data_IF_974856533506
#
_entry.id   IF_974856533506
#
_cell.length_a   1.000
_cell.length_b   1.000
_cell.length_c   1.000
_cell.angle_alpha   90.00
_cell.angle_beta   90.00
_cell.angle_gamma   90.00
#
_symmetry.space_group_name_H-M   'P 1'
#
loop_
_entity.id
_entity.type
_entity.pdbx_description
1 polymer ?
#
# COMPACT_ATOMS: atom_id res chain seq x y z
N UNK A 1 18.68 11.56 0.26
CA UNK A 1 18.34 11.12 1.20
C UNK A 1 16.48 10.46 1.54
N UNK A 2 16.24 9.21 2.35
CA UNK A 2 14.48 9.11 2.49
C UNK A 2 13.68 9.88 2.77
N UNK A 3 14.15 10.69 3.54
CA UNK A 3 13.02 11.74 3.64
C UNK A 3 12.30 12.84 3.11
N UNK A 4 13.67 13.22 1.69
CA UNK A 4 13.41 14.22 1.05
C UNK A 4 12.81 14.05 -0.15
N UNK A 5 12.54 12.39 -0.53
CA UNK A 5 11.61 12.20 -1.52
C UNK A 5 9.95 12.18 -0.79
N UNK A 6 10.23 11.73 -0.08
CA UNK A 6 8.56 12.20 0.81
C UNK A 6 7.83 13.66 0.90
N UNK A 7 9.17 14.34 1.61
CA UNK A 7 8.76 15.84 1.43
C UNK A 7 8.91 16.77 -0.08
N UNK A 8 9.03 16.00 -0.73
CA UNK A 8 8.82 16.57 -2.26
C UNK A 8 7.62 16.72 -2.69
N UNK A 9 7.43 15.49 -2.41
CA UNK A 9 5.70 15.18 -2.53
C UNK A 9 4.76 15.75 -1.62
N UNK A 10 4.94 16.18 -0.24
CA UNK A 10 4.31 16.74 0.19
C UNK A 10 4.37 18.25 -0.18
N UNK A 11 5.20 18.71 -0.55
CA UNK A 11 5.50 19.98 -1.15
C UNK A 11 4.62 20.34 -2.32
N UNK A 12 4.28 19.04 -2.58
CA UNK A 12 3.68 19.40 -4.05
C UNK A 12 1.53 19.49 -3.98
N UNK A 13 1.83 19.05 -2.54
CA UNK A 13 0.38 18.35 -2.86
C UNK A 13 -0.54 19.96 -2.60
N UNK A 14 -1.45 20.02 -3.20
CA UNK A 14 -2.52 21.06 -2.99
C UNK A 14 -3.32 21.86 -1.76
N UNK A 15 -2.45 21.05 -0.94
CA UNK A 15 -3.04 21.76 0.54
C UNK A 15 -2.08 20.89 1.32
N UNK A 16 -1.81 21.39 2.60
CA UNK A 16 -0.92 20.94 3.53
C UNK A 16 -1.48 19.92 4.45
N UNK A 17 -0.95 18.94 5.06
CA UNK A 17 -1.45 18.18 5.36
C UNK A 17 -1.65 17.99 6.97
N UNK A 18 -2.35 17.72 7.61
CA UNK A 18 -2.50 18.28 9.33
C UNK A 18 -1.36 18.01 10.35
N UNK A 19 -1.40 18.44 11.43
CA UNK A 19 -0.39 17.75 12.44
C UNK A 19 -0.52 16.19 12.59
N UNK A 20 -1.52 15.46 12.49
CA UNK A 20 -1.98 14.36 13.04
C UNK A 20 -1.41 13.13 11.67
N UNK A 21 -1.77 13.96 10.23
CA UNK A 21 -1.33 13.07 9.15
C UNK A 21 0.12 12.97 9.44
N UNK A 22 0.72 14.05 9.56
CA UNK A 22 2.40 14.22 9.16
C UNK A 22 2.73 13.01 10.32
N UNK A 23 2.07 13.43 11.16
CA UNK A 23 3.00 12.15 12.32
C UNK A 23 2.43 11.15 12.10
N UNK A 24 1.13 10.53 11.72
CA UNK A 24 0.96 9.26 11.20
C UNK A 24 2.23 8.86 10.26
N UNK A 25 2.53 9.67 8.98
CA UNK A 25 3.33 9.13 8.21
C UNK A 25 4.72 8.64 8.63
N UNK A 26 5.14 9.68 9.80
CA UNK A 26 6.40 10.09 10.40
C UNK A 26 6.56 8.56 11.23
N UNK A 27 5.67 7.85 11.64
CA UNK A 27 5.59 7.29 12.21
C UNK A 27 5.70 5.88 11.47
N UNK A 28 5.49 5.57 10.28
CA UNK A 28 5.08 4.45 9.39
C UNK A 28 6.63 4.88 8.86
N UNK A 29 7.43 5.66 8.55
CA UNK A 29 8.01 5.70 8.04
C UNK A 29 9.43 5.07 8.95
N UNK A 30 8.99 5.86 10.12
CA UNK A 30 9.83 5.03 10.97
C UNK A 30 10.06 3.66 10.94
N UNK A 31 8.87 3.20 11.36
CA UNK A 31 8.56 1.73 11.41
C UNK A 31 8.60 1.13 10.69
N UNK A 32 9.32 1.59 9.22
CA UNK A 32 9.34 0.67 8.06
C UNK A 32 10.98 0.67 8.21
N UNK A 33 11.94 1.32 9.19
CA UNK A 33 12.99 1.44 9.55
C UNK A 33 13.51 0.13 10.18
N UNK A 34 12.64 -0.70 11.24
CA UNK A 34 13.13 -1.41 11.87
C UNK A 34 13.25 -2.79 11.15
N UNK A 35 13.76 -3.72 12.01
CA UNK A 35 13.90 -4.70 11.41
C UNK A 35 13.00 -5.88 11.74
N UNK A 36 11.91 -5.33 12.69
CA UNK A 36 11.16 -6.16 12.89
C UNK A 36 9.40 -5.66 11.88
N UNK A 37 8.91 -7.09 11.71
CA UNK A 37 7.14 -6.77 11.01
C UNK A 37 6.47 -5.93 12.25
N UNK A 38 5.87 -4.60 11.46
CA UNK A 38 5.13 -4.01 12.67
C UNK A 38 3.97 -3.98 12.02
N UNK A 39 2.73 -3.88 12.98
CA UNK A 39 1.62 -3.70 12.68
C UNK A 39 1.10 -2.68 13.55
N UNK A 40 0.14 -1.77 12.50
CA UNK A 40 -0.14 -0.73 13.16
C UNK A 40 -1.67 -0.45 12.66
N UNK A 41 -2.51 0.50 13.35
CA UNK A 41 -3.89 0.30 12.91
C UNK A 41 -3.85 2.07 12.66
N UNK A 42 -4.67 2.41 11.46
CA UNK A 42 -4.59 3.56 10.95
C UNK A 42 -6.79 3.79 11.22
N UNK A 43 -6.28 4.61 12.44
CA UNK A 43 -8.22 4.83 12.56
C UNK A 43 -8.34 6.43 11.96
N UNK A 44 -9.31 6.45 11.79
CA UNK A 44 -9.88 7.91 11.33
C UNK A 44 -11.10 7.50 10.25
N UNK A 45 -11.96 8.61 9.39
CA UNK A 45 -12.27 8.63 8.41
C UNK A 45 -11.88 8.16 7.24
N UNK A 46 -12.37 7.19 6.47
CA UNK A 46 -11.80 6.33 5.48
C UNK A 46 -12.01 7.67 4.14
N UNK A 47 -12.40 8.31 4.37
CA UNK A 47 -12.21 9.35 3.01
C UNK A 47 -11.29 10.17 2.79
N UNK A 48 -10.96 10.97 3.83
CA UNK A 48 -9.79 11.97 3.04
C UNK A 48 -8.39 11.72 3.82
N UNK A 49 -8.52 12.06 4.75
CA UNK A 49 -6.51 11.80 5.24
C UNK A 49 -6.00 10.96 5.03
N UNK A 50 -6.89 9.86 5.27
CA UNK A 50 -6.14 8.34 5.02
C UNK A 50 -5.48 8.09 4.12
N UNK A 51 -6.14 8.22 2.95
CA UNK A 51 -5.87 7.72 1.77
C UNK A 51 -4.21 8.48 1.17
N UNK A 52 -3.84 9.45 1.20
CA UNK A 52 -3.00 10.31 0.90
C UNK A 52 -1.69 9.83 1.96
N UNK A 53 -2.12 9.61 2.69
CA UNK A 53 -0.72 8.96 4.19
C UNK A 53 -0.78 7.65 3.38
N UNK A 54 -1.58 6.82 2.75
CA UNK A 54 -0.94 5.29 2.73
C UNK A 54 -0.16 5.78 1.05
N UNK A 55 -1.14 6.31 0.25
CA UNK A 55 0.06 6.64 -0.78
C UNK A 55 1.35 7.24 -0.89
N UNK A 56 1.34 8.12 0.33
CA UNK A 56 2.97 8.93 0.59
C UNK A 56 3.81 7.50 1.39
N UNK A 57 3.26 6.94 2.01
CA UNK A 57 3.96 5.86 2.62
C UNK A 57 4.29 4.80 1.49
N UNK A 58 3.22 3.69 0.61
CA UNK A 58 3.55 3.48 -0.42
C UNK A 58 4.44 3.42 -1.27
N UNK A 59 4.37 4.97 -1.50
CA UNK A 59 4.96 5.84 -2.59
C UNK A 59 6.73 5.88 -1.95
N UNK A 60 6.71 5.88 -0.84
CA UNK A 60 8.48 6.29 0.07
C UNK A 60 9.06 4.08 -0.33
N UNK A 61 8.12 3.49 -0.20
CA UNK A 61 8.25 2.19 -0.57
C UNK A 61 8.86 1.98 -1.68
N UNK A 62 8.20 2.09 -2.55
CA UNK A 62 8.49 1.76 -3.75
C UNK A 62 9.73 2.78 -4.23
N UNK A 63 9.91 4.02 -3.74
CA UNK A 63 11.38 4.75 -4.35
C UNK A 63 12.43 4.06 -3.79
N UNK A 64 12.25 3.17 -2.71
CA UNK A 64 13.07 2.17 -1.86
C UNK A 64 13.51 0.89 -2.57
N UNK A 65 12.76 0.97 -4.09
CA UNK A 65 12.76 -0.62 -4.58
C UNK A 65 12.18 -1.58 -3.95
N UNK A 66 10.99 -1.29 -2.89
CA UNK A 66 9.85 -2.56 -2.42
C UNK A 66 8.71 -2.70 -3.20
N UNK A 67 7.80 -3.46 -2.80
CA UNK A 67 6.64 -3.19 -2.90
C UNK A 67 5.96 -3.18 -1.82
N UNK A 68 4.47 -2.33 -1.91
CA UNK A 68 3.12 -2.32 -1.37
C UNK A 68 2.22 -2.51 -1.42
N UNK A 69 1.10 -3.15 -0.52
CA UNK A 69 -0.09 -3.44 -0.71
C UNK A 69 -1.02 -2.74 0.34
N UNK A 70 -2.47 -2.17 -0.18
CA UNK A 70 -3.22 -1.94 0.23
C UNK A 70 -4.44 -2.75 0.10
N UNK A 71 -5.07 -3.27 1.24
CA UNK A 71 -6.46 -4.37 1.13
C UNK A 71 -7.47 -3.26 1.59
N UNK A 72 -8.28 -3.07 0.96
CA UNK A 72 -9.77 -2.16 1.08
C UNK A 72 -10.87 -3.08 1.12
N UNK A 73 -11.69 -2.91 2.20
CA UNK A 73 -12.99 -3.74 2.63
C UNK A 73 -13.75 -4.16 1.49
N UNK A 74 -14.17 -3.93 0.79
CA UNK A 74 -14.85 -4.26 -0.81
C UNK A 74 -14.04 -3.73 -2.38
N UNK A 75 -14.93 -4.11 -3.16
CA UNK A 75 -14.11 -4.16 -4.19
C UNK A 75 -14.51 -2.46 -5.09
N UNK A 76 -15.59 -2.05 -4.60
CA UNK A 76 -15.79 -0.73 -4.65
C UNK A 76 -14.81 0.08 -4.47
N UNK A 77 -14.64 0.13 -2.92
CA UNK A 77 -13.23 1.16 -2.40
C UNK A 77 -11.71 0.28 -3.04
N UNK A 78 -11.65 -0.58 -3.77
CA UNK A 78 -10.20 -1.07 -4.01
C UNK A 78 -10.01 -0.35 -5.48
N UNK A 79 -11.27 -0.37 -6.12
CA UNK A 79 -11.14 0.00 -6.85
C UNK A 79 -11.29 1.78 -7.18
N UNK A 80 -11.42 2.34 -6.06
CA UNK A 80 -11.46 3.79 -6.27
C UNK A 80 -10.04 4.28 -5.93
N UNK A 81 -9.62 3.14 -4.98
CA UNK A 81 -8.05 3.13 -4.31
C UNK A 81 -7.17 3.42 -6.02
N UNK A 82 -6.83 2.11 -6.44
CA UNK A 82 -6.57 2.05 -7.76
C UNK A 82 -6.63 2.95 -8.90
N UNK A 83 -7.97 3.67 -8.53
CA UNK A 83 -7.46 5.39 -9.77
C UNK A 83 -7.30 6.46 -8.99
N UNK A 84 -7.28 6.27 -7.61
CA UNK A 84 -6.25 7.57 -7.23
C UNK A 84 -5.30 7.52 -7.14
N UNK A 85 -4.66 6.09 -6.68
CA UNK A 85 -3.36 5.79 -6.98
C UNK A 85 -2.66 6.20 -8.37
N UNK A 86 -3.31 5.55 -9.44
CA UNK A 86 -2.63 5.79 -10.64
C UNK A 86 -2.65 7.16 -10.70
N UNK A 87 -3.94 8.01 -10.34
CA UNK A 87 -3.67 9.65 -10.69
C UNK A 87 -2.90 10.34 -10.21
N UNK A 88 -2.82 10.03 -8.80
CA UNK A 88 -1.49 10.72 -8.05
C UNK A 88 0.05 10.13 -8.51
N UNK A 89 -0.13 9.07 -9.45
CA UNK A 89 1.70 9.00 -10.03
C UNK A 89 1.81 9.65 -10.93
N UNK A 90 0.82 10.01 -11.41
CA UNK A 90 0.80 10.81 -12.83
C UNK A 90 0.62 11.99 -12.55
N UNK A 91 0.22 12.44 -11.76
CA UNK A 91 0.22 13.93 -11.24
C UNK A 91 1.83 13.95 -10.95
N UNK A 92 2.04 12.88 -10.30
CA UNK A 92 3.63 13.21 -9.54
C UNK A 92 4.63 12.89 -10.41
N UNK A 93 4.40 12.57 -10.96
CA UNK A 93 5.35 12.36 -12.64
C UNK A 93 6.14 11.05 -12.10
N UNK A 94 5.22 9.97 -10.75
CA UNK A 94 6.37 8.62 -10.47
C UNK A 94 5.96 7.92 -11.89
N UNK A 95 6.90 6.80 -11.78
CA UNK A 95 7.26 5.67 -12.64
C UNK A 95 6.81 3.97 -11.76
N UNK A 96 5.72 4.46 -11.13
CA UNK A 96 5.27 3.43 -10.27
C UNK A 96 3.99 2.64 -10.63
N UNK A 97 4.19 1.19 -10.84
CA UNK A 97 3.31 0.23 -11.33
C UNK A 97 2.29 0.27 -10.21
N UNK A 98 1.00 0.75 -10.38
CA UNK A 98 -0.22 0.19 -9.62
C UNK A 98 -0.89 -1.05 -10.31
N UNK A 99 -0.77 -2.17 -9.54
CA UNK A 99 -1.47 -3.11 -10.05
C UNK A 99 -2.90 -3.29 -8.96
N UNK A 100 -4.09 -3.49 -9.87
CA UNK A 100 -5.54 -3.85 -9.03
C UNK A 100 -5.44 -5.58 -9.05
N UNK A 101 -5.84 -6.10 -8.14
CA UNK A 101 -6.56 -7.43 -8.04
C UNK A 101 -7.37 -7.47 -6.86
N UNK A 102 -8.87 -8.08 -7.33
CA UNK A 102 -10.06 -8.32 -6.45
C UNK A 102 -10.45 -9.84 -7.45
N UNK A 103 -11.15 -9.89 -6.52
CA UNK A 103 -11.88 -11.67 -6.70
C UNK A 103 -12.61 -11.38 -7.87
N UNK A 104 -13.59 -10.63 -8.53
CA UNK A 104 -14.33 -10.84 -9.62
C UNK A 104 -13.49 -10.40 -10.82
N UNK A 105 -12.12 -10.06 -10.78
CA UNK A 105 -11.02 -10.29 -12.09
C UNK A 105 -11.03 -11.89 -12.42
N UNK A 106 -11.40 -11.42 -14.01
CA UNK A 106 -11.03 -12.60 -14.75
C UNK A 106 -9.84 -13.19 -14.49
N UNK A 107 -9.70 -14.76 -14.87
CA UNK A 107 -8.30 -15.29 -14.75
C UNK A 107 -7.12 -14.75 -15.49
N UNK A 108 -7.60 -14.20 -16.95
CA UNK A 108 -6.47 -13.44 -17.58
C UNK A 108 -5.97 -11.97 -16.54
N UNK A 109 -6.97 -11.78 -16.10
CA UNK A 109 -6.85 -10.19 -15.49
C UNK A 109 -5.82 -10.97 -14.52
N UNK A 110 -6.14 -11.66 -13.37
CA UNK A 110 -5.26 -11.78 -12.54
C UNK A 110 -4.06 -12.26 -13.05
N UNK A 111 -4.23 -12.85 -13.98
CA UNK A 111 -2.42 -13.66 -14.43
C UNK A 111 -2.00 -12.22 -14.58
N UNK A 112 -2.12 -11.21 -15.88
CA UNK A 112 -1.38 -10.73 -15.79
C UNK A 112 -0.91 -9.41 -14.31
N UNK A 113 -1.92 -9.28 -13.44
CA UNK A 113 -1.21 -8.78 -12.21
C UNK A 113 -0.36 -9.17 -11.38
N UNK A 114 -0.30 -11.01 -11.62
CA UNK A 114 1.13 -11.49 -10.78
C UNK A 114 2.19 -11.47 -11.65
N UNK A 115 2.17 -11.31 -13.43
CA UNK A 115 3.17 -11.33 -14.21
C UNK A 115 3.37 -9.91 -13.35
N UNK A 116 2.91 -8.58 -13.42
CA UNK A 116 3.23 -7.57 -13.19
C UNK A 116 3.90 -7.67 -11.48
N UNK A 117 3.66 -8.09 -10.67
CA UNK A 117 3.61 -8.39 -9.49
C UNK A 117 5.62 -9.00 -9.06
N UNK A 118 5.74 -10.36 -10.08
CA UNK A 118 7.14 -10.79 -10.27
C UNK A 118 7.65 -9.59 -11.53
N UNK A 119 7.53 -9.24 -11.74
CA UNK A 119 8.36 -8.06 -12.67
C UNK A 119 8.59 -6.72 -12.34
N UNK A 120 7.93 -6.25 -11.48
CA UNK A 120 8.15 -4.84 -11.26
C UNK A 120 8.01 -4.90 -9.15
N UNK A 121 9.38 -4.89 -9.00
CA UNK A 121 9.71 -4.67 -7.38
C UNK A 121 9.36 -4.02 -7.15
N UNK A 122 9.00 -2.80 -7.09
CA UNK A 122 8.51 -1.32 -6.86
C UNK A 122 7.05 -0.95 -7.04
N UNK A 123 6.06 -2.36 -7.38
CA UNK A 123 4.60 -2.58 -7.46
C UNK A 123 4.00 -1.74 -6.13
N UNK A 124 2.93 -0.74 -6.56
CA UNK A 124 1.91 -0.88 -5.76
C UNK A 124 0.75 -1.46 -5.91
N UNK A 125 0.43 -2.47 -4.81
CA UNK A 125 -0.78 -3.45 -5.19
C UNK A 125 -2.07 -3.03 -4.28
N UNK A 126 -3.40 -3.07 -4.79
CA UNK A 126 -4.60 -2.14 -4.45
C UNK A 126 -5.76 -4.03 -4.98
N UNK A 127 -5.96 -4.22 -3.92
CA UNK A 127 -7.00 -4.87 -3.53
C UNK A 127 -7.77 -5.24 -2.80
N UNK A 128 -8.54 -6.33 -2.69
CA UNK A 128 -9.24 -7.12 -1.74
C UNK A 128 -9.02 -8.40 -1.28
N UNK A 129 -9.57 -9.62 -0.71
CA UNK A 129 -8.89 -10.42 -0.38
C UNK A 129 -8.29 -11.27 -1.06
N UNK A 130 -8.06 -11.17 -2.24
CA UNK A 130 -7.50 -11.99 -3.44
C UNK A 130 -6.12 -11.20 -3.05
N UNK A 131 -5.51 -10.49 -2.14
CA UNK A 131 -4.09 -10.13 -2.26
C UNK A 131 -3.47 -11.55 -1.11
N UNK A 132 -4.04 -11.87 -0.59
CA UNK A 132 -3.67 -12.75 0.45
C UNK A 132 -3.93 -14.65 -0.05
N UNK A 133 -4.23 -14.81 -1.64
CA UNK A 133 -4.70 -15.88 -1.54
C UNK A 133 -2.72 -16.45 -2.22
N UNK A 134 -3.04 -17.92 -2.31
CA UNK A 134 -1.78 -18.39 -2.40
C UNK A 134 -1.21 -18.22 -3.67
N UNK A 135 -1.87 -17.94 -4.73
CA UNK A 135 -0.85 -17.37 -6.15
C UNK A 135 -0.50 -16.14 -5.91
N UNK A 136 -0.71 -15.21 -5.12
CA UNK A 136 -0.35 -13.92 -5.30
C UNK A 136 1.24 -14.22 -4.69
N UNK A 137 2.09 -13.48 -5.81
CA UNK A 137 3.21 -13.44 -5.08
C UNK A 137 4.20 -12.59 -5.19
N UNK A 138 4.71 -12.21 -3.52
CA UNK A 138 5.46 -11.15 -3.92
C UNK A 138 6.67 -10.84 -3.60
N UNK A 139 7.72 -11.14 -4.38
CA UNK A 139 9.30 -11.10 -4.06
C UNK A 139 9.90 -9.61 -3.22
N UNK A 140 9.07 -8.95 -3.07
CA UNK A 140 9.80 -7.66 -2.29
C UNK A 140 9.12 -7.02 -1.34
N UNK A 141 8.12 -7.09 -1.13
CA UNK A 141 6.89 -6.92 -0.44
C UNK A 141 7.10 -6.36 0.99
N UNK A 142 7.02 -4.92 1.65
CA UNK A 142 7.67 -4.44 2.78
C UNK A 142 6.61 -3.38 3.42
N UNK A 143 5.34 -3.29 2.48
CA UNK A 143 4.41 -2.87 3.69
C UNK A 143 3.26 -3.16 3.25
N UNK A 144 2.05 -3.22 3.90
CA UNK A 144 1.29 -3.50 4.09
C UNK A 144 -0.24 -3.19 4.58
N UNK A 145 -1.06 -2.26 3.98
CA UNK A 145 -2.21 -1.13 4.75
C UNK A 145 -3.21 -2.01 4.63
N UNK A 146 -4.25 -1.80 5.78
CA UNK A 146 -5.20 -2.54 5.67
C UNK A 146 -6.87 -1.47 6.57
N UNK A 147 -7.09 -1.21 5.07
CA UNK A 147 -8.13 0.10 5.09
C UNK A 147 -9.10 -0.06 6.20
N UNK A 148 -9.42 -1.59 6.60
CA UNK A 148 -11.00 -1.67 7.35
C UNK A 148 -10.00 -2.62 8.34
N UNK A 149 -9.95 -2.58 9.61
CA UNK A 149 -9.44 -3.01 10.44
C UNK A 149 -10.01 -4.86 10.92
N UNK A 150 -11.15 -4.40 11.48
CA UNK A 150 -11.98 -5.28 11.95
C UNK A 150 -12.30 -6.52 10.74
N UNK A 151 -11.94 -6.42 9.61
CA UNK A 151 -12.44 -7.15 8.54
C UNK A 151 -11.55 -8.67 8.36
N UNK A 152 -10.42 -8.02 8.70
CA UNK A 152 -9.83 -9.24 8.64
C UNK A 152 -9.13 -9.54 10.20
N UNK A 153 -9.34 -11.61 10.50
CA UNK A 153 -8.73 -11.82 11.29
C UNK A 153 -7.27 -11.93 11.41
N UNK A 154 -6.76 -12.31 12.29
CA UNK A 154 -5.45 -12.52 12.84
C UNK A 154 -4.73 -13.42 12.08
N UNK A 155 -5.61 -14.77 11.60
CA UNK A 155 -5.06 -15.74 10.58
C UNK A 155 -4.50 -14.68 9.46
N UNK A 156 -5.56 -14.21 8.75
CA UNK A 156 -5.39 -13.28 7.49
C UNK A 156 -4.01 -12.71 7.86
N UNK A 157 -4.06 -11.70 8.83
CA UNK A 157 -2.44 -10.78 9.00
C UNK A 157 -1.29 -12.07 8.78
N UNK A 158 -1.43 -12.89 9.69
CA UNK A 158 -0.68 -13.70 9.30
C UNK A 158 -0.28 -14.39 8.26
N UNK A 159 -0.75 -14.54 7.21
CA UNK A 159 -0.49 -15.09 6.35
C UNK A 159 -0.04 -13.81 5.34
N UNK A 160 -0.43 -12.75 5.29
CA UNK A 160 0.51 -11.37 4.69
C UNK A 160 1.81 -11.72 5.06
N UNK A 161 2.08 -11.59 6.97
CA UNK A 161 3.85 -11.50 7.28
C UNK A 161 4.33 -12.52 6.64
N UNK A 162 3.50 -14.01 6.94
CA UNK A 162 4.61 -14.98 6.38
C UNK A 162 4.96 -14.77 4.90
N UNK A 163 4.10 -14.15 3.85
CA UNK A 163 4.52 -14.07 2.55
C UNK A 163 5.21 -13.24 2.77
N UNK A 164 5.49 -12.20 3.04
CA UNK A 164 6.29 -10.47 3.29
C UNK A 164 7.55 -10.64 4.14
N UNK A 165 7.32 -11.64 4.70
CA UNK A 165 8.95 -12.07 5.59
C UNK A 165 9.09 -10.54 5.96
N UNK A 166 8.97 -11.02 7.93
CA UNK A 166 9.71 -9.55 8.40
C UNK A 166 9.46 -7.81 7.88
N UNK A 167 8.53 -8.13 6.81
CA UNK A 167 7.69 -6.76 6.27
C UNK A 167 6.68 -6.18 7.17
N UNK A 168 6.58 -4.78 6.72
CA UNK A 168 5.76 -4.22 7.77
C UNK A 168 4.22 -4.18 7.48
N UNK A 169 3.44 -4.24 8.35
CA UNK A 169 2.20 -4.69 7.87
C UNK A 169 1.35 -3.40 8.86
N UNK A 170 0.16 -2.53 8.11
CA UNK A 170 -0.24 -1.61 8.86
C UNK A 170 -1.36 -1.43 8.53
N UNK A 171 -2.49 -1.88 9.64
CA UNK A 171 -3.87 -1.90 9.77
C UNK A 171 -4.48 -0.69 10.34
#
# INVERSE_FOLDING_TARGET
>A
REDSFTDELIARLPYELTGAQKRALSEVKRDMRSPYVMQRLIQGDVGSGKTIIAFLAMADAAHNDYQSAIMAPTEVLARQHYETFQKLCEEFGLKIPVVLLTGSMTARQKRMAYEALQLYPNAMVVGTHALIQERAIYDNLALVITDEQHRFGVRQRETFAEKGRQRHILV
#
